data_IF_161270958056
#
_entry.id   IF_161270958056
#
_cell.length_a   1.000
_cell.length_b   1.000
_cell.length_c   1.000
_cell.angle_alpha   90.00
_cell.angle_beta   90.00
_cell.angle_gamma   90.00
#
_symmetry.space_group_name_H-M   'P 1'
#
loop_
_entity.id
_entity.type
_entity.pdbx_description
1 polymer ?
#
# COMPACT_ATOMS: atom_id res chain seq x y z
N UNK A 1 5.39 3.27 -20.13
CA UNK A 1 5.64 2.11 -20.76
C UNK A 1 4.78 1.46 -19.96
N UNK A 2 4.58 0.16 -21.08
CA UNK A 2 3.56 -0.94 -20.76
C UNK A 2 4.36 -1.96 -20.12
N UNK A 3 4.81 -2.90 -18.74
CA UNK A 3 5.73 -3.50 -18.24
C UNK A 3 4.87 -4.96 -19.02
N UNK A 4 6.05 -5.73 -19.33
CA UNK A 4 5.77 -6.77 -20.56
C UNK A 4 5.06 -7.89 -18.99
N UNK A 5 4.46 -9.02 -19.04
CA UNK A 5 4.05 -9.89 -18.64
C UNK A 5 5.17 -10.52 -17.99
N UNK A 6 6.09 -11.06 -18.63
CA UNK A 6 6.86 -11.57 -17.69
C UNK A 6 8.14 -10.73 -16.85
N UNK A 7 7.63 -9.13 -16.92
CA UNK A 7 8.33 -8.79 -15.77
C UNK A 7 7.62 -8.44 -14.50
N UNK A 8 6.07 -9.05 -14.65
CA UNK A 8 4.97 -8.61 -13.77
C UNK A 8 5.76 -9.82 -12.02
N UNK A 9 5.81 -10.89 -12.87
CA UNK A 9 6.09 -12.37 -11.88
C UNK A 9 7.32 -12.05 -11.42
N UNK A 10 8.50 -11.52 -11.88
CA UNK A 10 10.03 -11.51 -11.46
C UNK A 10 9.22 -9.85 -10.42
N UNK A 11 9.11 -9.27 -10.69
CA UNK A 11 8.86 -7.52 -9.73
C UNK A 11 8.06 -8.01 -8.59
N UNK A 12 6.76 -8.94 -9.00
CA UNK A 12 6.06 -8.95 -7.93
C UNK A 12 6.32 -9.91 -6.83
N UNK A 13 7.45 -11.29 -7.22
CA UNK A 13 8.33 -11.90 -6.00
C UNK A 13 9.52 -11.00 -5.30
N UNK A 14 9.94 -9.98 -5.99
CA UNK A 14 10.86 -9.36 -5.48
C UNK A 14 10.25 -8.28 -4.61
N UNK A 15 8.94 -7.67 -4.89
CA UNK A 15 8.41 -6.94 -3.90
C UNK A 15 7.83 -7.57 -2.75
N UNK A 16 7.59 -8.95 -2.68
CA UNK A 16 6.74 -9.56 -1.53
C UNK A 16 8.10 -10.58 -0.86
N UNK A 17 9.21 -10.60 -1.24
CA UNK A 17 10.47 -10.47 -0.28
C UNK A 17 10.68 -9.36 0.33
N UNK A 18 10.88 -8.51 -0.42
CA UNK A 18 11.32 -6.72 0.09
C UNK A 18 10.06 -6.49 1.00
N UNK A 19 9.04 -6.89 0.97
CA UNK A 19 7.85 -6.20 2.54
C UNK A 19 7.71 -7.28 3.20
N UNK A 20 7.99 -8.96 2.79
CA UNK A 20 8.14 -9.53 4.15
C UNK A 20 9.41 -10.13 4.66
N UNK A 21 10.19 -8.68 4.51
CA UNK A 21 11.56 -8.81 5.64
C UNK A 21 11.63 -7.39 5.91
N UNK A 22 10.47 -6.39 6.00
CA UNK A 22 10.52 -5.26 5.97
C UNK A 22 9.60 -5.50 7.18
N UNK A 23 8.29 -6.24 6.95
CA UNK A 23 7.52 -6.04 8.09
C UNK A 23 8.06 -7.78 9.06
N UNK A 24 8.74 -8.06 8.81
CA UNK A 24 9.39 -9.31 9.62
C UNK A 24 8.22 -11.07 9.15
N UNK A 25 7.99 -10.51 8.30
CA UNK A 25 6.58 -11.21 8.53
C UNK A 25 7.08 -12.87 7.46
N UNK A 26 6.60 -13.77 7.71
CA UNK A 26 6.96 -15.27 6.37
C UNK A 26 7.21 -14.94 5.40
N UNK A 27 7.63 -14.94 4.05
CA UNK A 27 7.71 -14.76 2.41
C UNK A 27 5.96 -15.36 2.27
N UNK A 28 5.13 -14.94 2.31
CA UNK A 28 3.88 -15.59 1.36
C UNK A 28 4.10 -15.44 -0.31
N UNK A 29 3.52 -16.91 -0.52
CA UNK A 29 3.51 -17.48 -1.96
C UNK A 29 2.35 -17.10 -2.95
N UNK A 30 2.72 -16.60 -3.88
CA UNK A 30 1.49 -16.05 -4.56
C UNK A 30 0.88 -17.73 -5.36
N UNK A 31 -0.38 -17.17 -4.81
CA UNK A 31 -1.01 -18.62 -5.31
C UNK A 31 -1.21 -18.54 -6.95
N UNK A 32 -1.90 -19.38 -8.07
CA UNK A 32 -1.49 -20.01 -9.20
C UNK A 32 -2.83 -18.67 -9.99
N UNK A 33 -3.47 -18.50 -9.17
CA UNK A 33 -5.00 -17.66 -9.53
C UNK A 33 -4.68 -15.90 -9.43
N UNK A 34 -3.94 -16.11 -8.29
CA UNK A 34 -3.72 -14.73 -8.15
C UNK A 34 -2.70 -13.88 -9.19
N UNK A 35 -1.47 -15.00 -9.50
CA UNK A 35 -0.58 -14.42 -10.40
C UNK A 35 -0.94 -14.03 -12.01
N UNK A 36 -2.33 -15.23 -12.05
CA UNK A 36 -2.78 -15.23 -13.54
C UNK A 36 -3.57 -13.77 -13.63
N UNK A 37 -4.03 -13.49 -12.60
CA UNK A 37 -4.95 -11.72 -12.76
C UNK A 37 -3.85 -11.04 -12.86
N UNK A 38 -2.78 -11.13 -12.11
CA UNK A 38 -1.69 -9.77 -11.98
C UNK A 38 -1.32 -9.78 -13.66
N UNK A 39 -1.31 -11.47 -14.27
CA UNK A 39 -0.42 -10.90 -15.33
C UNK A 39 -1.99 -10.64 -16.54
N UNK A 40 -3.26 -10.30 -16.43
CA UNK A 40 -4.13 -10.38 -17.39
C UNK A 40 -4.66 -8.68 -17.01
N UNK A 41 -4.02 -8.22 -15.74
CA UNK A 41 -4.16 -6.83 -15.19
C UNK A 41 -3.45 -5.78 -16.09
N UNK A 42 -4.32 -4.61 -16.76
CA UNK A 42 -3.15 -4.58 -17.39
C UNK A 42 -2.78 -2.60 -16.60
N UNK A 43 -2.25 -2.67 -15.38
CA UNK A 43 -1.93 -2.19 -14.37
C UNK A 43 -1.19 -0.38 -15.06
N UNK A 44 -2.56 0.11 -15.19
CA UNK A 44 -2.71 1.63 -15.47
C UNK A 44 -2.03 2.41 -14.88
N UNK A 45 -2.09 2.21 -13.32
CA UNK A 45 -0.76 2.82 -12.44
C UNK A 45 1.01 2.05 -12.80
N UNK A 46 0.90 1.80 -13.61
CA UNK A 46 2.26 0.60 -13.95
C UNK A 46 2.74 0.34 -12.43
N UNK A 47 4.19 0.06 -12.50
CA UNK A 47 5.21 -0.79 -11.62
C UNK A 47 4.55 -0.05 -9.93
N UNK A 48 3.88 1.39 -9.79
CA UNK A 48 3.69 1.57 -8.22
C UNK A 48 2.53 1.03 -7.51
N UNK A 49 1.02 1.22 -8.91
CA UNK A 49 -0.04 0.02 -8.50
C UNK A 49 0.52 -1.63 -8.08
N UNK A 50 1.45 -1.92 -8.77
CA UNK A 50 2.14 -3.37 -8.62
C UNK A 50 2.29 -3.44 -7.31
N UNK A 51 3.21 -2.21 -6.89
CA UNK A 51 4.00 -2.27 -5.60
C UNK A 51 2.94 -2.24 -4.42
N UNK A 52 1.95 -0.96 -4.57
CA UNK A 52 0.98 -1.01 -3.39
C UNK A 52 0.02 -2.44 -3.53
N UNK A 53 -0.24 -2.93 -3.97
CA UNK A 53 -1.38 -4.56 -4.53
C UNK A 53 -0.25 -4.92 -3.63
N UNK A 54 0.72 -5.44 -3.91
CA UNK A 54 1.64 -6.21 -3.36
C UNK A 54 2.16 -6.12 -1.36
N UNK A 55 2.19 -5.04 -1.18
CA UNK A 55 2.31 -4.40 0.12
C UNK A 55 1.29 -4.72 0.86
N UNK A 56 0.17 -4.43 0.30
CA UNK A 56 -1.54 -4.46 1.03
C UNK A 56 -1.31 -5.96 1.12
N UNK A 57 -1.20 -7.11 -0.41
CA UNK A 57 -1.70 -8.44 0.45
C UNK A 57 -0.68 -9.05 1.17
N UNK A 58 0.52 -8.53 0.96
CA UNK A 58 1.46 -9.46 2.34
C UNK A 58 1.35 -8.58 3.23
N UNK A 59 0.73 -7.96 3.69
CA UNK A 59 0.28 -7.21 5.17
C UNK A 59 -1.13 -7.92 5.51
N UNK A 60 -2.00 -8.57 4.48
CA UNK A 60 -3.45 -8.48 5.02
C UNK A 60 -3.38 -10.05 4.86
N UNK A 61 -2.43 -10.72 4.54
CA UNK A 61 -1.92 -12.30 4.22
C UNK A 61 -2.15 -12.68 5.83
N UNK A 62 -2.63 -13.65 6.24
CA UNK A 62 -2.94 -13.91 7.97
C UNK A 62 -2.31 -15.67 7.34
N UNK A 63 -2.54 -15.78 6.20
CA UNK A 63 -2.19 -17.55 5.88
C UNK A 63 -0.72 -17.17 4.80
N UNK A 64 0.06 -18.21 4.55
CA UNK A 64 1.07 -18.13 4.27
C UNK A 64 1.21 -17.99 2.74
N UNK A 65 0.12 -18.29 2.09
CA UNK A 65 -0.48 -18.09 0.54
C UNK A 65 -1.13 -16.28 -0.05
N UNK A 66 -1.16 -15.46 -0.62
CA UNK A 66 -1.65 -14.68 -1.50
C UNK A 66 -2.31 -15.39 -2.28
N UNK A 67 -3.91 -14.90 -2.16
CA UNK A 67 -4.91 -15.19 -3.11
C UNK A 67 -5.33 -14.43 -3.97
N UNK A 68 -6.39 -14.60 -5.02
CA UNK A 68 -6.65 -13.40 -5.79
C UNK A 68 -7.46 -12.32 -5.43
N UNK A 69 -8.32 -13.13 -3.77
CA UNK A 69 -9.12 -11.86 -3.07
C UNK A 69 -7.97 -11.09 -2.41
N UNK A 70 -7.35 -11.29 -1.93
CA UNK A 70 -6.24 -10.59 -1.30
C UNK A 70 -5.66 -9.35 -2.13
N UNK A 71 -5.57 -9.74 -3.63
CA UNK A 71 -4.76 -8.67 -4.46
C UNK A 71 -6.25 -7.50 -4.75
N UNK A 72 -7.19 -8.06 -4.77
CA UNK A 72 -8.27 -6.93 -5.01
C UNK A 72 -8.22 -6.40 -5.98
N UNK A 73 -8.06 -6.47 -7.52
CA UNK A 73 -7.67 -6.04 -8.71
C UNK A 73 -8.91 -5.53 -8.93
N UNK A 74 -9.85 -6.39 -9.41
CA UNK A 74 -11.05 -5.50 -9.47
C UNK A 74 -11.69 -4.12 -8.97
N UNK A 75 -11.59 -3.82 -7.91
CA UNK A 75 -11.91 -2.54 -6.79
C UNK A 75 -10.73 -1.50 -8.01
N UNK A 76 -9.52 -1.76 -8.34
CA UNK A 76 -8.61 -0.97 -9.23
C UNK A 76 -9.07 -0.39 -10.86
N UNK A 77 -9.52 -1.61 -11.21
CA UNK A 77 -9.54 -1.65 -12.56
C UNK A 77 -11.28 -0.71 -13.11
N UNK A 78 -12.02 -0.26 -12.05
CA UNK A 78 -13.42 0.21 -12.58
C UNK A 78 -13.46 1.84 -12.15
N UNK A 79 -12.26 2.74 -11.78
CA UNK A 79 -12.40 4.10 -10.98
C UNK A 79 -11.60 4.63 -11.68
N UNK A 80 -12.19 4.93 -13.42
CA UNK A 80 -11.74 6.21 -14.05
C UNK A 80 -13.17 6.86 -14.53
N UNK A 81 -14.35 6.65 -14.40
CA UNK A 81 -15.40 7.18 -14.66
C UNK A 81 -16.29 7.05 -13.40
N UNK A 82 -16.33 8.12 -12.72
CA UNK A 82 -17.30 8.48 -11.40
C UNK A 82 -16.65 8.26 -10.12
N UNK A 83 -17.13 9.90 -10.00
CA UNK A 83 -17.70 10.24 -8.60
C UNK A 83 -17.07 9.76 -7.27
N UNK A 84 -16.67 10.86 -6.30
CA UNK A 84 -17.25 10.88 -4.97
C UNK A 84 -17.66 9.81 -4.34
N UNK A 85 -17.11 8.82 -3.36
CA UNK A 85 -17.38 7.98 -2.76
C UNK A 85 -16.90 7.01 -2.27
N UNK A 86 -15.82 6.63 -2.78
CA UNK A 86 -14.58 5.47 -2.66
C UNK A 86 -13.77 6.17 -1.82
N UNK A 87 -13.73 5.50 -0.66
CA UNK A 87 -12.88 6.13 0.57
C UNK A 87 -11.74 6.40 -0.10
N UNK A 88 -11.32 7.51 0.06
CA UNK A 88 -9.82 8.07 -0.15
C UNK A 88 -9.04 6.94 -0.17
N UNK A 89 -9.08 6.44 1.05
CA UNK A 89 -8.12 5.45 2.13
C UNK A 89 -8.08 4.36 1.11
N UNK A 90 -9.11 3.64 0.26
CA UNK A 90 -9.07 1.98 0.11
C UNK A 90 -7.94 2.27 -0.91
N UNK A 91 -7.54 3.56 -2.09
CA UNK A 91 -6.74 3.64 -2.51
C UNK A 91 -5.49 3.81 -2.21
N UNK A 92 -5.47 4.02 -1.16
CA UNK A 92 -3.59 4.57 -0.85
C UNK A 92 -3.19 3.69 0.08
N UNK A 93 -1.71 2.97 -0.01
CA UNK A 93 -1.33 2.43 0.94
C UNK A 93 -1.07 2.60 2.00
N UNK A 94 -0.81 1.66 2.93
CA UNK A 94 -0.79 2.19 5.00
C UNK A 94 0.48 2.90 4.58
N UNK A 95 1.43 3.41 4.02
CA UNK A 95 2.48 4.20 4.65
C UNK A 95 1.96 5.42 3.54
N UNK A 96 0.76 5.49 3.07
CA UNK A 96 0.26 6.45 2.39
C UNK A 96 -1.00 7.06 3.39
N UNK A 97 -1.29 6.38 4.05
CA UNK A 97 -2.92 6.95 4.82
C UNK A 97 -1.31 7.01 6.16
N UNK A 98 -0.86 6.87 6.68
CA UNK A 98 -0.16 7.37 7.21
C UNK A 98 0.67 8.37 7.53
N UNK A 99 0.78 8.80 6.27
CA UNK A 99 1.50 10.21 5.76
C UNK A 99 0.04 11.21 5.88
N UNK A 100 -0.85 10.75 4.87
CA UNK A 100 -1.86 11.39 4.77
C UNK A 100 -2.36 12.28 6.43
N UNK A 101 -2.52 11.22 7.44
CA UNK A 101 -3.05 11.64 8.29
C UNK A 101 -2.00 12.64 9.20
N UNK A 102 -0.34 12.20 9.26
CA UNK A 102 0.26 13.05 9.87
C UNK A 102 0.47 13.99 8.98
N UNK A 103 0.23 14.23 7.98
CA UNK A 103 0.20 15.67 7.09
C UNK A 103 -0.80 16.70 7.70
N UNK A 104 -2.40 15.74 7.58
CA UNK A 104 -3.53 15.82 8.50
C UNK A 104 -3.06 16.91 9.68
N UNK A 105 -3.15 15.98 10.72
CA UNK A 105 -2.67 16.30 11.57
C UNK A 105 -2.36 17.62 12.12
N UNK A 106 -0.81 17.50 11.37
CA UNK A 106 0.04 18.54 11.30
C UNK A 106 -0.69 20.02 10.50
N UNK A 107 -1.48 20.04 10.02
CA UNK A 107 -2.41 21.23 9.38
C UNK A 107 -3.12 21.29 9.96
N UNK A 108 -4.05 20.43 10.75
CA UNK A 108 -4.95 20.90 11.96
C UNK A 108 -4.06 21.45 13.14
N UNK A 109 -2.77 21.55 13.51
CA UNK A 109 -2.34 21.99 14.42
C UNK A 109 -1.67 22.94 14.16
N UNK A 110 -1.42 23.37 13.11
CA UNK A 110 -0.55 24.30 12.76
C UNK A 110 0.59 24.56 12.81
N UNK A 111 1.25 23.21 12.30
CA UNK A 111 2.21 22.55 12.52
C UNK A 111 2.85 22.52 14.06
N UNK A 112 2.22 22.54 15.14
CA UNK A 112 2.42 21.91 16.19
C UNK A 112 2.54 20.59 16.61
N UNK A 113 3.70 19.64 16.30
CA UNK A 113 4.14 18.08 16.43
C UNK A 113 3.29 17.69 17.50
N UNK A 114 3.56 18.39 18.65
CA UNK A 114 3.25 18.13 19.93
C UNK A 114 0.96 18.19 20.21
N UNK A 115 0.82 18.65 19.39
CA UNK A 115 -0.58 18.74 19.70
C UNK A 115 -0.90 17.65 18.50
N UNK A 116 -0.10 17.34 16.96
CA UNK A 116 -0.62 16.54 16.34
C UNK A 116 -0.71 15.19 17.07
N UNK A 117 0.33 14.73 17.37
CA UNK A 117 0.81 13.67 17.95
C UNK A 117 -0.33 13.06 19.12
N UNK A 118 -0.50 13.88 19.81
CA UNK A 118 -2.06 13.73 20.49
C UNK A 118 -3.41 13.53 19.80
N UNK A 119 -3.27 13.96 18.84
CA UNK A 119 -4.51 13.97 18.18
C UNK A 119 -4.82 12.78 17.09
N UNK A 120 -3.04 12.20 17.18
CA UNK A 120 -3.31 10.58 16.54
C UNK A 120 -2.94 9.48 17.91
N UNK A 121 -2.97 10.33 18.80
CA UNK A 121 -2.65 9.36 19.99
C UNK A 121 -1.41 8.52 20.00
N UNK A 122 -0.20 9.30 19.49
CA UNK A 122 1.23 9.26 19.67
C UNK A 122 1.89 9.94 20.41
N UNK A 123 2.87 9.45 20.85
CA UNK A 123 3.98 10.16 21.54
C UNK A 123 4.74 10.98 20.84
N UNK A 124 5.35 12.58 21.15
CA UNK A 124 5.97 13.19 20.30
C UNK A 124 7.16 12.67 19.89
N UNK A 125 7.73 12.23 19.96
CA UNK A 125 8.72 11.44 19.52
C UNK A 125 8.56 10.16 18.81
N UNK A 126 7.42 9.65 18.72
CA UNK A 126 7.00 8.31 17.95
C UNK A 126 6.36 9.35 16.29
N UNK A 127 5.76 10.51 16.74
CA UNK A 127 5.79 11.43 15.92
C UNK A 127 6.85 12.16 14.65
N UNK A 128 7.98 12.38 15.94
CA UNK A 128 9.26 12.78 14.95
C UNK A 128 9.69 12.15 13.84
N UNK A 129 9.63 10.70 14.56
CA UNK A 129 10.26 9.47 13.84
C UNK A 129 9.58 9.04 12.60
N UNK A 130 8.07 9.39 12.89
CA UNK A 130 7.33 8.68 11.24
C UNK A 130 7.60 10.42 10.70
N UNK A 131 7.88 11.59 10.63
CA UNK A 131 8.04 12.68 10.28
C UNK A 131 9.03 12.75 9.37
N UNK A 132 10.58 11.81 9.83
CA UNK A 132 11.58 11.38 9.30
C UNK A 132 11.60 11.07 8.06
N UNK A 133 10.79 9.02 8.75
CA UNK A 133 10.52 8.51 7.53
C UNK A 133 9.89 9.17 6.31
N UNK A 134 9.02 9.82 6.43
CA UNK A 134 8.28 10.54 5.49
C UNK A 134 9.18 11.71 4.70
N UNK A 135 9.66 12.23 5.37
CA UNK A 135 10.14 13.80 5.01
C UNK A 135 9.62 14.78 4.77
N UNK A 136 9.01 14.76 5.88
CA UNK A 136 7.76 16.03 6.44
C UNK A 136 8.08 16.64 7.65
#
# INVERSE_FOLDING_TARGET
LRLRQQDIAELAQFFIEQFAKRYGVEQPRLAYDAMREMQQYDWPGNIRELENVLERAVMLCKQSVIESDDLSLKAFGRDNQDEQGGSKFEKMTLDQVEKYLLETALNRSSGNVSRAARQLGLTRMAMRYRMEKYKL
#
